data_IF_543451928925
#
_entry.id   IF_543451928925
#
_cell.length_a   1.000
_cell.length_b   1.000
_cell.length_c   1.000
_cell.angle_alpha   90.00
_cell.angle_beta   90.00
_cell.angle_gamma   90.00
#
_symmetry.space_group_name_H-M   'P 1'
#
loop_
_entity.id
_entity.type
_entity.pdbx_description
1 polymer ?
#
# COMPACT_ATOMS: atom_id res chain seq x y z
N UNK A 1 43.21 16.41 -0.34
CA UNK A 1 41.78 16.60 -0.62
C UNK A 1 40.79 15.32 0.05
N UNK A 2 40.15 15.14 0.69
CA UNK A 2 39.56 14.03 1.08
C UNK A 2 37.92 13.84 0.68
N UNK A 3 37.35 13.45 -0.13
CA UNK A 3 36.43 13.15 -0.54
C UNK A 3 35.14 12.36 0.68
N UNK A 4 34.34 13.88 1.62
CA UNK A 4 33.44 12.93 2.35
C UNK A 4 32.39 12.49 1.46
N UNK A 5 32.10 11.37 0.91
CA UNK A 5 30.93 10.58 0.63
C UNK A 5 30.01 10.74 2.15
N UNK A 6 28.90 11.57 2.37
CA UNK A 6 28.26 11.65 2.83
C UNK A 6 26.78 10.64 2.39
N UNK A 7 27.32 9.48 3.57
CA UNK A 7 25.74 8.63 3.36
C UNK A 7 24.97 9.31 3.52
N UNK A 8 23.92 9.85 2.86
CA UNK A 8 22.74 10.41 2.88
C UNK A 8 21.72 9.38 3.80
N UNK A 9 21.59 9.42 5.00
CA UNK A 9 20.27 8.41 5.77
C UNK A 9 18.96 8.99 5.38
N UNK A 10 18.81 8.38 4.62
CA UNK A 10 16.63 8.72 4.21
C UNK A 10 16.51 8.77 5.95
N UNK A 11 15.72 9.77 6.78
CA UNK A 11 15.67 10.20 7.75
C UNK A 11 14.31 9.23 7.86
N UNK A 12 14.08 7.79 8.30
CA UNK A 12 12.33 6.67 7.89
C UNK A 12 12.06 7.32 9.37
N UNK A 13 10.89 8.02 8.91
CA UNK A 13 9.60 8.40 10.01
C UNK A 13 9.10 6.66 10.46
N UNK A 14 9.48 6.44 12.05
CA UNK A 14 8.71 5.20 12.23
C UNK A 14 7.31 5.59 13.01
N UNK A 15 6.17 5.33 12.95
CA UNK A 15 4.99 5.28 13.42
C UNK A 15 4.83 4.23 14.71
N UNK A 16 4.20 5.17 15.44
CA UNK A 16 3.80 3.87 16.78
C UNK A 16 2.35 4.24 16.84
N UNK A 17 1.88 2.85 17.21
CA UNK A 17 0.74 2.73 17.92
C UNK A 17 0.15 2.55 19.47
N UNK A 18 -0.01 3.04 20.01
CA UNK A 18 -0.10 2.95 21.69
C UNK A 18 -0.11 1.53 21.93
N UNK A 19 -1.31 1.08 21.69
CA UNK A 19 -0.84 -0.57 21.98
C UNK A 19 -1.14 -1.87 21.22
N UNK A 20 -0.85 -1.71 20.44
CA UNK A 20 -1.00 -2.36 18.96
C UNK A 20 0.78 -2.67 17.96
N UNK A 21 1.09 -3.70 18.17
CA UNK A 21 2.73 -3.51 17.15
C UNK A 21 2.46 -3.93 15.87
N UNK A 22 1.90 -2.40 15.64
CA UNK A 22 2.11 -1.47 14.07
C UNK A 22 3.40 -0.66 13.93
N UNK A 23 4.29 -1.40 12.80
CA UNK A 23 5.26 -0.78 11.98
C UNK A 23 5.38 -1.18 11.18
N UNK A 24 5.94 0.60 10.44
CA UNK A 24 5.76 0.70 9.25
C UNK A 24 6.67 1.94 8.96
N UNK A 25 7.71 2.08 7.81
CA UNK A 25 8.70 3.18 7.63
C UNK A 25 8.07 3.62 6.15
N UNK A 26 8.28 5.10 6.25
CA UNK A 26 8.11 5.57 4.98
C UNK A 26 9.42 6.98 5.43
N UNK A 27 9.16 7.90 4.34
CA UNK A 27 9.81 9.24 4.00
C UNK A 27 9.22 10.44 4.50
N UNK A 28 7.97 10.30 4.61
CA UNK A 28 6.98 11.06 4.60
C UNK A 28 6.45 11.14 6.47
N UNK A 29 5.45 12.21 6.57
CA UNK A 29 4.51 12.74 7.79
C UNK A 29 3.84 11.00 7.59
N UNK A 30 3.24 10.21 9.03
CA UNK A 30 2.76 9.58 9.46
C UNK A 30 1.35 9.86 9.82
N UNK A 31 0.34 9.38 9.28
CA UNK A 31 -0.75 8.93 10.49
C UNK A 31 -1.07 7.73 10.70
N UNK A 32 -0.87 7.44 12.56
CA UNK A 32 -1.64 5.93 12.92
C UNK A 32 -2.78 6.13 13.52
N UNK A 33 -3.84 5.01 13.25
CA UNK A 33 -5.03 4.95 13.93
C UNK A 33 -5.19 3.35 14.72
N UNK A 34 -5.70 3.73 15.66
CA UNK A 34 -6.02 2.33 16.94
C UNK A 34 -7.66 1.89 16.63
N UNK A 35 -7.89 1.21 16.01
CA UNK A 35 -9.59 1.08 15.79
C UNK A 35 -9.58 -1.12 15.88
N UNK A 36 -10.45 -1.29 17.34
CA UNK A 36 -10.87 -2.39 17.32
C UNK A 36 -9.84 -3.28 17.65
N UNK A 37 -8.51 -3.10 18.37
CA UNK A 37 -7.31 -3.90 18.48
C UNK A 37 -6.45 -3.67 17.05
N UNK A 38 -6.43 -2.91 16.55
CA UNK A 38 -5.84 -2.91 15.10
C UNK A 38 -5.37 -1.65 14.56
N UNK A 39 -3.54 -1.62 14.64
CA UNK A 39 -3.56 -0.23 14.45
C UNK A 39 -3.13 -0.08 12.88
N UNK A 40 -3.40 1.29 11.84
CA UNK A 40 -3.59 1.07 10.84
C UNK A 40 -2.45 2.32 11.30
N UNK A 41 -1.43 2.02 9.70
CA UNK A 41 -0.28 3.21 9.78
C UNK A 41 -0.62 3.88 8.10
N UNK A 42 -0.64 5.07 7.79
CA UNK A 42 -0.75 5.60 6.42
C UNK A 42 0.45 6.36 6.15
N UNK A 43 1.15 5.71 5.13
CA UNK A 43 1.91 6.39 4.40
C UNK A 43 2.05 7.02 2.67
N UNK A 44 2.86 7.86 2.80
CA UNK A 44 2.34 9.12 1.41
C UNK A 44 3.39 8.28 0.78
N UNK A 45 4.60 7.69 1.13
CA UNK A 45 5.71 7.34 0.52
C UNK A 45 6.23 6.29 1.47
N UNK A 46 7.11 5.01 0.60
CA UNK A 46 7.76 3.41 1.73
C UNK A 46 9.16 3.92 1.01
N UNK A 47 10.08 3.24 1.33
CA UNK A 47 11.44 3.01 0.91
C UNK A 47 11.05 2.53 -0.31
N UNK A 48 11.52 2.55 -1.26
CA UNK A 48 12.14 1.37 -2.63
C UNK A 48 12.13 0.11 -2.30
N UNK A 49 12.88 -0.41 -1.28
CA UNK A 49 13.47 -1.43 -0.64
C UNK A 49 12.29 -2.06 -0.14
N UNK A 50 11.89 -1.71 0.46
CA UNK A 50 10.86 -2.63 1.19
C UNK A 50 9.30 -2.58 -0.18
N UNK A 51 9.40 -1.62 -1.05
CA UNK A 51 8.05 -1.96 -1.75
C UNK A 51 9.13 -3.39 -2.89
N UNK A 52 10.38 -3.11 -3.31
CA UNK A 52 10.20 -4.27 -3.95
C UNK A 52 10.78 -5.39 -3.09
N UNK A 53 11.18 -5.48 -2.24
CA UNK A 53 10.95 -6.70 -1.09
C UNK A 53 9.09 -7.41 -1.09
N UNK A 54 8.21 -6.19 -0.81
CA UNK A 54 6.92 -6.65 -1.09
C UNK A 54 6.63 -7.30 -2.21
N UNK A 55 6.65 -6.98 -3.52
CA UNK A 55 6.78 -7.24 -4.86
C UNK A 55 6.90 -8.20 -4.59
N UNK A 56 8.87 -8.69 -4.54
CA UNK A 56 9.09 -10.04 -5.10
C UNK A 56 8.53 -11.34 -3.70
N UNK A 57 8.26 -10.69 -2.77
CA UNK A 57 7.17 -11.85 -2.10
C UNK A 57 6.48 -12.17 -2.38
N UNK A 58 5.20 -10.75 -2.74
CA UNK A 58 3.89 -11.22 -3.65
C UNK A 58 3.76 -12.03 -4.74
N UNK A 59 5.17 -12.03 -5.60
CA UNK A 59 5.68 -12.93 -6.41
C UNK A 59 5.74 -14.28 -6.24
N UNK A 60 6.46 -14.56 -5.21
CA UNK A 60 6.84 -16.03 -4.50
C UNK A 60 5.07 -16.64 -3.82
N UNK A 61 5.04 -15.88 -3.42
CA UNK A 61 3.44 -16.13 -2.33
C UNK A 61 2.37 -16.62 -3.41
N UNK A 62 2.33 -15.97 -4.22
CA UNK A 62 1.20 -16.14 -5.32
C UNK A 62 1.16 -17.04 -6.24
N UNK A 63 2.42 -17.39 -6.73
CA UNK A 63 3.07 -18.33 -7.76
C UNK A 63 2.74 -17.69 -8.86
N UNK A 64 2.93 -16.09 -9.20
CA UNK A 64 2.67 -15.50 -10.25
C UNK A 64 3.70 -14.96 -10.66
N UNK A 65 3.62 -15.61 -12.64
CA UNK A 65 4.69 -15.61 -13.14
C UNK A 65 5.23 -13.72 -13.49
N UNK A 66 4.20 -13.05 -13.39
CA UNK A 66 4.69 -11.62 -13.24
C UNK A 66 3.48 -10.65 -12.45
N UNK A 67 4.18 -9.92 -11.14
CA UNK A 67 3.29 -8.98 -10.28
C UNK A 67 3.82 -7.68 -11.04
N UNK A 68 2.77 -7.14 -11.56
CA UNK A 68 3.19 -5.82 -11.68
C UNK A 68 3.64 -4.84 -11.05
N UNK A 69 4.62 -4.17 -11.41
CA UNK A 69 4.93 -3.13 -10.46
C UNK A 69 5.76 -2.32 -11.02
N UNK A 70 5.18 -0.54 -11.02
CA UNK A 70 5.10 0.48 -11.69
C UNK A 70 5.91 1.31 -11.14
N UNK A 71 7.27 1.66 -11.09
CA UNK A 71 7.49 3.03 -10.79
C UNK A 71 7.43 3.86 -11.28
N UNK A 72 7.11 4.61 -10.46
CA UNK A 72 6.23 5.85 -11.03
C UNK A 72 7.36 6.99 -10.51
N UNK A 73 8.31 7.62 -11.06
CA UNK A 73 9.79 8.03 -10.80
C UNK A 73 8.93 9.90 -10.34
N UNK A 74 9.61 10.25 -9.37
CA UNK A 74 9.22 11.62 -9.01
C UNK A 74 9.73 12.73 -10.33
N UNK A 75 8.55 12.96 -10.48
CA UNK A 75 8.94 14.20 -11.91
C UNK A 75 9.83 15.37 -10.72
N UNK A 76 11.23 16.04 -11.92
CA UNK A 76 12.30 16.46 -11.21
C UNK A 76 11.64 17.91 -10.42
N UNK A 77 10.09 17.53 -10.06
CA UNK A 77 9.64 19.09 -9.15
C UNK A 77 10.32 18.55 -8.20
N UNK A 78 11.08 18.95 -7.26
CA UNK A 78 11.86 19.13 -5.82
C UNK A 78 11.01 19.37 -4.84
N UNK A 79 9.85 19.64 -5.25
CA UNK A 79 9.02 19.92 -3.88
C UNK A 79 7.09 19.05 -4.00
N UNK A 80 7.48 17.90 -4.64
CA UNK A 80 6.05 17.41 -4.97
C UNK A 80 6.22 15.74 -3.88
N UNK A 81 6.09 15.41 -3.13
CA UNK A 81 6.18 14.20 -2.47
C UNK A 81 5.52 13.58 -3.07
N UNK A 82 6.65 12.32 -3.25
CA UNK A 82 6.97 11.24 -4.01
C UNK A 82 5.59 10.26 -4.14
N UNK A 83 4.07 10.61 -4.02
CA UNK A 83 2.79 9.94 -3.99
C UNK A 83 2.49 9.18 -5.43
N UNK A 84 2.19 7.55 -4.84
CA UNK A 84 1.40 7.62 -6.30
C UNK A 84 0.20 8.07 -6.28
N UNK A 85 0.20 9.45 -7.63
CA UNK A 85 -0.88 10.24 -7.86
C UNK A 85 -2.01 9.29 -8.21
N UNK A 86 -3.21 10.01 -7.96
CA UNK A 86 -5.20 10.04 -8.58
C UNK A 86 -4.51 9.52 -10.28
N UNK A 87 -3.82 10.05 -10.69
CA UNK A 87 -3.55 10.26 -12.17
C UNK A 87 -2.45 9.05 -13.00
N UNK A 88 -2.08 8.77 -11.75
CA UNK A 88 -1.18 6.89 -12.10
C UNK A 88 -2.26 6.10 -11.72
N UNK A 89 -2.76 5.92 -10.53
CA UNK A 89 -4.24 4.73 -10.49
C UNK A 89 -5.31 5.03 -11.56
N UNK A 90 -5.52 6.30 -11.95
CA UNK A 90 -6.27 6.13 -13.34
C UNK A 90 -5.89 5.78 -14.83
N UNK A 91 -4.54 5.54 -14.91
CA UNK A 91 -3.81 5.18 -15.85
C UNK A 91 -3.72 3.99 -15.95
N UNK A 92 -3.12 3.05 -14.50
CA UNK A 92 -3.09 1.67 -14.39
C UNK A 92 -4.70 0.63 -14.41
N UNK A 93 -5.58 1.97 -14.02
CA UNK A 93 -6.87 1.07 -14.00
C UNK A 93 -7.73 1.30 -15.04
N UNK A 94 -6.88 2.44 -16.45
CA UNK A 94 -7.47 1.91 -17.55
C UNK A 94 -7.23 1.20 -18.44
N UNK A 95 -5.67 0.88 -18.31
CA UNK A 95 -4.89 0.14 -19.58
C UNK A 95 -4.87 -1.86 -18.61
N UNK A 96 -4.99 -1.98 -17.41
CA UNK A 96 -4.94 -2.90 -16.71
C UNK A 96 -5.12 -3.02 -15.29
N UNK A 97 -6.37 -3.20 -15.17
CA UNK A 97 -6.55 -3.04 -13.66
C UNK A 97 -5.64 -3.85 -12.50
N UNK A 98 -5.72 -4.88 -13.53
CA UNK A 98 -4.95 -6.14 -12.35
C UNK A 98 -3.82 -5.59 -11.92
N UNK A 99 -2.73 -4.42 -12.64
CA UNK A 99 -1.70 -4.20 -12.30
C UNK A 99 -1.96 -2.97 -11.37
N UNK A 100 -3.18 -2.53 -11.25
CA UNK A 100 -3.31 -1.72 -10.26
C UNK A 100 -3.46 -2.71 -8.73
N UNK A 101 -4.75 -3.62 -8.75
CA UNK A 101 -4.53 -4.07 -7.55
C UNK A 101 -2.86 -5.03 -7.11
N UNK A 102 -2.15 -5.08 -8.42
CA UNK A 102 -0.69 -5.76 -7.72
C UNK A 102 -0.34 -4.67 -7.06
N UNK A 103 -0.33 -2.93 -7.52
CA UNK A 103 -0.06 -1.97 -6.85
C UNK A 103 0.09 -1.24 -5.50
N UNK A 104 -1.55 -1.82 -5.30
CA UNK A 104 -2.10 -1.18 -3.87
C UNK A 104 -1.73 -2.38 -3.36
N UNK A 105 -1.71 -3.80 -3.46
CA UNK A 105 -1.62 -4.94 -2.64
C UNK A 105 -0.06 -5.03 -2.09
N UNK A 106 1.00 -4.36 -3.10
CA UNK A 106 2.66 -4.29 -2.94
C UNK A 106 2.62 -3.29 -1.80
N UNK A 107 1.65 -1.94 -1.93
CA UNK A 107 1.93 -1.32 -0.84
C UNK A 107 0.67 -1.18 0.19
N UNK A 108 0.31 -1.79 0.41
CA UNK A 108 -0.42 -2.38 1.48
C UNK A 108 0.35 -3.37 2.03
N UNK A 109 1.17 -4.47 1.73
CA UNK A 109 1.98 -5.06 2.14
C UNK A 109 3.56 -4.16 2.57
N UNK A 110 3.65 -3.70 2.78
CA UNK A 110 5.26 -2.87 3.07
C UNK A 110 5.45 -2.86 4.66
N UNK A 111 4.23 -2.91 5.41
CA UNK A 111 4.22 -2.81 6.92
C UNK A 111 4.61 -4.04 7.62
N UNK A 112 3.79 -5.42 6.43
CA UNK A 112 4.67 -6.71 6.77
C UNK A 112 5.65 -7.23 6.20
N UNK A 113 6.28 -7.00 5.57
CA UNK A 113 7.97 -6.53 5.19
C UNK A 113 8.34 -6.25 6.45
N UNK A 114 8.41 -5.13 6.38
CA UNK A 114 9.49 -4.33 7.92
C UNK A 114 9.52 -4.99 9.22
N UNK A 115 7.94 -5.48 9.33
CA UNK A 115 7.68 -6.35 10.93
C UNK A 115 8.48 -7.48 10.84
N UNK A 116 8.79 -8.08 9.48
CA UNK A 116 9.06 -9.90 8.87
C UNK A 116 7.84 -10.93 9.26
N UNK A 117 6.58 -10.36 9.26
CA UNK A 117 5.16 -11.07 9.04
C UNK A 117 5.09 -11.98 7.99
N UNK A 118 5.44 -11.51 6.97
CA UNK A 118 5.29 -11.75 5.91
C UNK A 118 5.03 -13.33 5.47
N UNK A 119 6.06 -13.73 5.43
CA UNK A 119 5.83 -15.37 5.15
C UNK A 119 5.13 -16.29 6.29
N UNK A 120 4.32 -15.57 7.68
CA UNK A 120 3.49 -16.44 8.47
C UNK A 120 2.42 -16.11 7.89
N UNK A 121 2.10 -15.15 6.77
CA UNK A 121 0.83 -14.80 6.19
C UNK A 121 0.57 -14.80 4.62
N UNK A 122 1.42 -15.73 4.24
CA UNK A 122 1.86 -16.30 2.91
C UNK A 122 0.37 -16.50 2.51
N UNK A 123 -0.17 -17.80 2.63
CA UNK A 123 -1.24 -18.54 1.99
C UNK A 123 -2.36 -17.15 2.23
N UNK A 124 -2.43 -16.67 3.01
CA UNK A 124 -3.70 -15.39 3.58
C UNK A 124 -3.25 -14.14 2.51
N UNK A 125 -2.49 -14.17 2.05
CA UNK A 125 -1.96 -12.93 0.84
C UNK A 125 -2.12 -13.46 -0.24
N UNK A 126 -1.55 -14.79 -0.45
CA UNK A 126 -2.47 -15.41 -1.81
C UNK A 126 -3.56 -15.78 -2.21
N UNK A 127 -4.64 -15.79 -1.16
CA UNK A 127 -5.85 -15.83 -1.35
C UNK A 127 -6.42 -14.81 -1.18
N UNK A 128 -6.20 -13.55 -1.23
CA UNK A 128 -6.53 -12.34 -0.83
C UNK A 128 -6.17 -11.41 -1.86
N UNK A 129 -4.88 -11.61 -2.50
CA UNK A 129 -4.50 -11.12 -3.72
C UNK A 129 -5.41 -11.61 -5.21
N UNK A 130 -5.84 -13.33 -5.07
CA UNK A 130 -6.47 -14.05 -6.13
C UNK A 130 -7.79 -13.53 -5.74
N UNK A 131 -8.31 -13.39 -4.48
CA UNK A 131 -9.76 -12.80 -5.04
C UNK A 131 -9.95 -11.23 -5.61
N UNK A 132 -9.13 -10.26 -4.92
CA UNK A 132 -8.91 -8.81 -5.63
C UNK A 132 -8.41 -9.12 -7.08
N UNK A 133 -7.93 -9.50 -7.57
CA UNK A 133 -7.49 -9.87 -9.32
C UNK A 133 -8.77 -10.46 -9.59
N UNK A 134 -9.66 -11.53 -9.43
CA UNK A 134 -10.75 -11.90 -9.69
C UNK A 134 -11.90 -10.54 -10.48
N UNK A 135 -11.62 -9.67 -9.30
CA UNK A 135 -12.54 -8.41 -9.10
C UNK A 135 -12.05 -6.94 -9.46
N UNK A 136 -10.33 -6.89 -10.12
CA UNK A 136 -9.91 -5.72 -10.73
C UNK A 136 -10.79 -4.80 -11.19
N UNK A 137 -11.01 -4.88 -12.08
CA UNK A 137 -11.93 -3.82 -13.12
C UNK A 137 -13.09 -3.11 -11.83
N UNK A 138 -13.63 -3.87 -10.88
CA UNK A 138 -14.64 -3.37 -10.22
C UNK A 138 -14.11 -2.63 -9.27
N UNK A 139 -13.32 -3.35 -8.26
CA UNK A 139 -12.15 -2.44 -7.60
C UNK A 139 -11.39 -1.32 -7.74
N UNK A 140 -11.07 -1.23 -8.78
CA UNK A 140 -10.00 -0.16 -10.02
C UNK A 140 -10.91 0.65 -10.06
N UNK A 141 -12.49 0.85 -10.49
CA UNK A 141 -12.97 1.52 -10.73
C UNK A 141 -13.71 2.52 -9.54
N UNK A 142 -13.89 1.70 -8.37
CA UNK A 142 -14.12 2.55 -7.32
C UNK A 142 -13.12 3.27 -6.83
N UNK A 143 -11.80 2.56 -6.43
CA UNK A 143 -10.43 3.01 -6.42
C UNK A 143 -10.15 4.59 -6.68
N UNK A 144 -10.30 4.96 -8.30
CA UNK A 144 -10.19 5.96 -8.69
C UNK A 144 -11.89 6.93 -8.94
N UNK A 145 -12.78 6.73 -8.73
CA UNK A 145 -13.54 7.45 -8.73
C UNK A 145 -14.56 8.00 -7.67
N UNK A 146 -14.69 8.78 -7.85
CA UNK A 146 -15.81 10.06 -6.72
C UNK A 146 -17.31 9.23 -6.78
N UNK A 147 -17.23 8.73 -5.49
CA UNK A 147 -18.44 8.61 -4.85
C UNK A 147 -18.65 6.65 -4.77
N UNK A 148 -18.02 5.95 -5.47
CA UNK A 148 -18.46 5.10 -5.48
C UNK A 148 -17.56 4.29 -4.38
N UNK A 149 -18.38 4.10 -3.35
CA UNK A 149 -18.14 2.83 -1.93
C UNK A 149 -18.32 1.76 -2.32
N UNK A 150 -17.56 0.35 -2.08
CA UNK A 150 -17.53 -0.41 -2.27
C UNK A 150 -17.66 -1.54 -0.92
N UNK A 151 -18.44 -2.17 -0.52
CA UNK A 151 -18.45 -2.94 0.22
C UNK A 151 -18.81 -4.39 0.64
N UNK A 152 -17.86 -5.52 0.27
CA UNK A 152 -18.72 -6.90 0.49
C UNK A 152 -17.36 -7.80 0.83
N UNK A 153 -17.46 -9.03 1.38
CA UNK A 153 -16.87 -10.07 1.75
C UNK A 153 -15.41 -9.34 2.49
N UNK A 154 -15.44 -8.31 3.33
CA UNK A 154 -14.41 -7.84 4.16
C UNK A 154 -13.63 -7.03 3.36
N UNK A 155 -13.48 -6.80 1.92
CA UNK A 155 -13.02 -5.87 1.15
C UNK A 155 -13.73 -4.36 1.35
N UNK A 156 -13.51 -3.51 1.64
CA UNK A 156 -13.67 -1.77 1.00
C UNK A 156 -12.57 -1.23 0.19
N UNK A 157 -13.17 -0.40 -0.41
CA UNK A 157 -12.94 0.27 -1.51
C UNK A 157 -13.78 1.32 -1.60
N UNK A 158 -13.11 2.73 -1.71
CA UNK A 158 -13.55 3.92 -1.89
C UNK A 158 -12.58 4.51 -2.63
N UNK A 159 -12.68 5.95 -3.15
CA UNK A 159 -11.68 6.77 -3.44
C UNK A 159 -10.28 7.10 -2.87
N UNK A 160 -9.16 6.52 -3.71
CA UNK A 160 -8.33 6.30 -2.67
C UNK A 160 -8.15 5.31 -1.37
N UNK A 161 -8.82 4.76 -1.50
CA UNK A 161 -8.64 4.12 0.29
C UNK A 161 -9.18 2.58 0.00
N UNK A 162 -8.06 1.68 0.29
CA UNK A 162 -8.55 0.07 0.45
C UNK A 162 -8.32 -0.36 1.72
N UNK A 163 -8.90 -1.43 1.96
CA UNK A 163 -9.10 -2.18 3.13
C UNK A 163 -9.65 -3.20 3.13
N UNK A 164 -8.97 -4.37 3.30
CA UNK A 164 -9.26 -5.67 3.39
C UNK A 164 -9.30 -6.41 4.72
N UNK A 165 -10.14 -6.73 5.47
CA UNK A 165 -9.89 -7.71 6.58
C UNK A 165 -11.04 -8.62 6.66
N UNK A 166 -9.97 -9.71 6.53
CA UNK A 166 -10.65 -11.32 7.21
C UNK A 166 -9.97 -12.14 8.43
N UNK A 167 -10.62 -12.90 8.97
CA UNK A 167 -9.84 -13.41 10.34
C UNK A 167 -9.22 -12.70 10.86
N UNK A 168 -7.54 -12.86 10.89
CA UNK A 168 -6.62 -12.55 11.65
C UNK A 168 -5.75 -11.68 10.46
N UNK A 169 -6.27 -11.36 9.27
CA UNK A 169 -5.60 -11.08 8.51
C UNK A 169 -6.25 -9.75 8.36
N UNK A 170 -5.25 -8.59 7.74
CA UNK A 170 -6.00 -7.00 8.31
C UNK A 170 -4.60 -6.29 6.67
N UNK A 171 -5.34 -5.51 5.81
CA UNK A 171 -4.47 -4.62 4.67
C UNK A 171 -5.45 -3.72 4.35
N UNK A 172 -4.39 -2.86 4.47
CA UNK A 172 -5.11 -1.17 4.22
C UNK A 172 -3.83 -0.56 2.97
N UNK A 173 -4.45 0.56 2.48
CA UNK A 173 -3.88 1.54 1.73
C UNK A 173 -5.23 2.60 1.67
N UNK A 174 -4.30 3.61 2.27
CA UNK A 174 -4.45 4.57 1.87
C UNK A 174 -3.68 5.98 1.38
N UNK A 175 -4.11 6.52 -0.59
CA UNK A 175 -3.64 7.05 -0.82
C UNK A 175 -3.60 8.86 -0.24
N UNK A 176 -2.55 9.76 -0.49
CA UNK A 176 -2.86 10.97 0.16
C UNK A 176 -3.89 11.83 -1.13
N UNK A 177 -4.57 11.64 -2.09
CA UNK A 177 -5.99 11.93 -2.17
C UNK A 177 -6.92 11.02 -1.65
N UNK A 178 -7.28 10.63 -1.19
CA UNK A 178 -8.07 9.53 -0.57
C UNK A 178 -9.28 10.54 0.09
N UNK A 179 -10.56 10.30 -0.13
CA UNK A 179 -11.11 10.95 0.60
C UNK A 179 -11.95 10.44 2.20
N UNK A 180 -11.09 9.40 2.85
CA UNK A 180 -11.15 9.09 3.95
C UNK A 180 -9.77 9.14 4.61
N UNK A 181 -8.73 9.57 4.19
CA UNK A 181 -7.49 10.19 5.09
C UNK A 181 -7.35 10.63 6.73
N UNK A 182 -8.62 11.01 6.94
CA UNK A 182 -8.96 11.26 8.11
C UNK A 182 -9.44 10.47 8.74
N UNK A 183 -9.57 9.56 7.94
CA UNK A 183 -10.81 8.22 8.83
C UNK A 183 -9.86 7.02 9.16
N UNK A 184 -9.92 6.53 10.59
CA UNK A 184 -9.76 5.32 10.63
C UNK A 184 -9.79 4.15 9.73
N UNK A 185 -10.88 4.20 9.48
CA UNK A 185 -11.10 2.95 8.61
C UNK A 185 -10.96 3.91 6.84
N UNK A 186 -11.48 2.75 5.94
CA UNK A 186 -12.39 3.03 5.08
C UNK A 186 -13.64 3.27 5.16
#
# INVERSE_FOLDING_TARGET
>A
MSLLCGLAQANHVKCKCPNIDARATGSTSCSASESSGICTISFNEFDDRLELTARDLLSRVGKWKEVAYSEFPANDQVNSPQSFTRKNARLLSSKDPASLIDQIMIYSLVALVDSGKMDDQAERIADVHALLRRNASVISAAFVSDGQRIEDQGVIVQMGCFEFKRDNFWAMYKASWSVAISNEQC
#
